data_IF_665395712653
#
_entry.id   IF_665395712653
#
_cell.length_a   1.000
_cell.length_b   1.000
_cell.length_c   1.000
_cell.angle_alpha   90.00
_cell.angle_beta   90.00
_cell.angle_gamma   90.00
#
_symmetry.space_group_name_H-M   'P 1'
#
loop_
_entity.id
_entity.type
_entity.pdbx_description
1 polymer ?
#
# COMPACT_ATOMS: atom_id res chain seq x y z
N UNK A 1 92.63 39.66 46.69
CA UNK A 1 92.90 40.36 46.29
C UNK A 1 91.67 40.97 46.09
N UNK A 2 91.18 42.01 47.33
CA UNK A 2 89.84 42.99 46.99
C UNK A 2 88.83 42.77 45.82
N UNK A 3 87.75 42.90 46.46
CA UNK A 3 87.08 43.85 47.27
C UNK A 3 85.68 44.25 46.88
N UNK A 4 84.42 44.36 48.12
CA UNK A 4 83.59 44.77 47.61
C UNK A 4 82.62 45.08 46.69
N UNK A 5 81.48 45.29 47.06
CA UNK A 5 80.27 45.84 47.81
C UNK A 5 79.18 45.87 46.80
N UNK A 6 77.98 45.74 47.63
CA UNK A 6 76.83 46.31 48.34
C UNK A 6 75.74 46.15 47.42
N UNK A 7 74.84 46.18 48.70
CA UNK A 7 73.20 46.09 48.58
C UNK A 7 72.32 47.17 47.74
N UNK A 8 71.74 46.57 46.80
CA UNK A 8 70.06 47.88 47.44
C UNK A 8 68.91 46.40 47.18
N UNK A 9 68.16 46.52 48.39
CA UNK A 9 66.74 46.18 47.81
C UNK A 9 65.86 47.27 47.04
N UNK A 10 64.80 46.73 46.28
CA UNK A 10 63.83 47.19 45.68
C UNK A 10 63.14 46.64 45.60
N UNK A 11 61.89 46.59 46.40
CA UNK A 11 60.44 46.01 45.99
C UNK A 11 59.44 46.54 44.95
N UNK A 12 60.18 45.61 43.81
CA UNK A 12 58.49 45.58 43.22
C UNK A 12 57.65 44.92 43.63
N UNK A 13 56.31 45.37 43.62
CA UNK A 13 54.79 44.68 43.92
C UNK A 13 54.44 44.13 42.12
N UNK A 14 54.16 42.65 42.27
CA UNK A 14 54.20 41.94 40.89
C UNK A 14 52.19 42.23 40.99
N UNK A 15 51.88 42.99 40.16
CA UNK A 15 50.20 43.31 40.05
C UNK A 15 49.64 41.89 39.51
N UNK A 16 48.73 40.95 40.53
CA UNK A 16 48.33 39.88 39.46
C UNK A 16 47.33 39.87 39.11
N UNK A 17 47.28 40.87 37.55
CA UNK A 17 45.83 40.90 36.77
C UNK A 17 44.95 39.59 37.13
N UNK A 18 44.27 39.66 37.73
CA UNK A 18 43.16 38.26 37.23
C UNK A 18 42.20 38.56 36.26
N UNK A 19 42.93 37.82 35.25
CA UNK A 19 41.89 38.49 33.48
C UNK A 19 40.75 37.45 33.35
N UNK A 20 39.50 37.32 34.20
CA UNK A 20 38.54 37.13 34.45
C UNK A 20 37.85 36.78 33.04
N UNK A 21 38.16 35.58 31.99
CA UNK A 21 37.80 35.13 30.72
C UNK A 21 36.43 35.01 30.94
N UNK A 22 35.44 35.55 30.56
CA UNK A 22 34.27 35.25 30.66
C UNK A 22 33.93 34.27 29.24
N UNK A 23 34.08 33.38 29.43
CA UNK A 23 33.38 32.41 28.04
C UNK A 23 32.68 32.43 27.85
N UNK A 24 31.66 33.28 27.02
CA UNK A 24 30.58 33.66 26.50
C UNK A 24 29.45 32.14 25.69
N UNK A 25 29.35 31.27 26.66
CA UNK A 25 28.74 29.66 26.05
C UNK A 25 27.63 30.19 24.66
N UNK A 26 27.80 30.56 23.58
CA UNK A 26 26.93 30.38 22.64
C UNK A 26 26.05 29.32 22.73
N UNK A 27 25.12 28.87 23.70
CA UNK A 27 24.43 27.69 22.83
C UNK A 27 23.53 28.36 21.95
N UNK A 28 24.01 27.90 20.68
CA UNK A 28 23.26 28.29 19.63
C UNK A 28 21.23 27.38 19.68
N UNK A 29 20.85 27.74 19.32
CA UNK A 29 19.52 27.90 19.72
C UNK A 29 19.16 27.19 18.00
N UNK A 30 19.41 25.63 17.75
CA UNK A 30 19.65 24.79 16.68
C UNK A 30 17.84 24.91 16.45
N UNK A 31 17.37 25.33 15.56
CA UNK A 31 16.03 25.32 15.76
C UNK A 31 15.49 23.95 15.33
N UNK A 32 14.64 23.67 16.60
CA UNK A 32 13.58 22.70 16.37
C UNK A 32 13.22 21.93 15.25
N UNK A 33 13.66 21.00 14.82
CA UNK A 33 13.65 20.82 12.42
C UNK A 33 11.95 20.07 13.35
N UNK A 34 11.19 21.09 12.79
CA UNK A 34 9.87 20.41 12.91
C UNK A 34 9.97 19.29 12.15
N UNK A 35 8.72 18.31 12.82
CA UNK A 35 8.95 17.32 12.08
C UNK A 35 8.15 16.91 10.68
N UNK A 36 8.42 16.44 10.01
CA UNK A 36 8.01 16.13 8.88
C UNK A 36 6.39 16.00 8.86
N UNK A 37 5.43 17.05 8.08
CA UNK A 37 4.24 16.90 7.48
C UNK A 37 4.11 15.55 6.66
N UNK A 38 2.98 14.58 7.16
CA UNK A 38 3.02 13.54 6.15
C UNK A 38 2.41 14.37 5.28
N UNK A 39 2.89 13.67 3.45
CA UNK A 39 1.97 14.14 2.49
C UNK A 39 0.79 13.41 2.04
N UNK A 40 0.50 13.95 0.97
CA UNK A 40 -1.30 13.42 0.49
C UNK A 40 -0.72 11.43 0.05
N UNK A 41 -1.78 10.81 0.73
CA UNK A 41 -1.93 9.16 0.79
C UNK A 41 -3.15 9.43 -0.25
N UNK A 42 -2.99 9.63 -1.88
CA UNK A 42 -4.61 9.84 -2.90
C UNK A 42 -5.23 8.67 -2.97
N UNK A 43 -4.97 7.32 -2.23
CA UNK A 43 -5.58 6.08 -2.70
C UNK A 43 -4.76 5.07 -3.42
N UNK A 44 -5.44 3.85 -3.52
CA UNK A 44 -5.10 2.80 -4.02
C UNK A 44 -4.43 3.02 -5.48
N UNK A 45 -3.41 2.50 -5.90
CA UNK A 45 -2.58 2.65 -7.25
C UNK A 45 -2.74 1.28 -8.22
N UNK A 46 -2.86 0.06 -7.33
CA UNK A 46 -2.65 -1.21 -7.75
C UNK A 46 -2.41 -2.07 -6.60
N UNK A 47 -3.06 -3.49 -7.25
CA UNK A 47 -2.47 -4.68 -6.60
C UNK A 47 -1.50 -5.24 -7.68
N UNK A 48 -0.57 -5.85 -7.01
CA UNK A 48 -0.02 -7.27 -7.53
C UNK A 48 -0.09 -8.02 -7.30
N UNK A 49 0.22 -9.38 -8.64
CA UNK A 49 -0.30 -10.48 -8.06
C UNK A 49 0.45 -11.19 -9.03
N UNK A 50 1.06 -12.47 -8.51
CA UNK A 50 1.56 -13.40 -9.09
C UNK A 50 0.45 -14.62 -9.82
N UNK A 51 0.64 -14.93 -11.27
CA UNK A 51 0.09 -15.92 -11.79
C UNK A 51 1.05 -17.35 -12.20
N UNK A 52 0.27 -17.92 -11.73
CA UNK A 52 1.51 -19.51 -12.06
C UNK A 52 1.07 -19.69 -13.81
N UNK A 53 0.07 -19.71 -14.61
CA UNK A 53 -0.44 -19.53 -15.59
C UNK A 53 -0.62 -17.98 -16.78
N UNK A 54 -0.03 -17.20 -16.50
CA UNK A 54 0.38 -16.10 -17.04
C UNK A 54 -0.72 -16.20 -18.07
N UNK A 55 -0.65 -16.52 -19.37
CA UNK A 55 -1.83 -16.30 -20.40
C UNK A 55 -3.46 -16.83 -19.90
N UNK A 56 -3.66 -17.51 -19.00
CA UNK A 56 -4.79 -17.62 -18.60
C UNK A 56 -5.55 -16.70 -17.59
N UNK A 57 -4.65 -16.01 -16.58
CA UNK A 57 -5.02 -14.52 -15.67
C UNK A 57 -4.44 -14.08 -16.77
N UNK A 58 -4.13 -13.38 -17.71
CA UNK A 58 -4.71 -12.36 -19.02
C UNK A 58 -6.00 -12.63 -19.15
N UNK A 59 -6.26 -13.61 -19.96
CA UNK A 59 -7.95 -13.75 -20.07
C UNK A 59 -8.47 -13.17 -19.36
N UNK A 60 -8.58 -14.22 -17.65
CA UNK A 60 -9.08 -13.49 -17.16
C UNK A 60 -9.58 -11.89 -16.67
N UNK A 61 -8.43 -11.35 -16.74
CA UNK A 61 -8.53 -10.20 -16.56
C UNK A 61 -9.15 -8.94 -17.38
N UNK A 62 -8.23 -9.40 -18.50
CA UNK A 62 -8.85 -8.71 -20.05
C UNK A 62 -10.22 -9.43 -20.58
N UNK A 63 -10.39 -10.21 -21.08
CA UNK A 63 -11.55 -10.95 -21.71
C UNK A 63 -12.97 -11.31 -20.80
N UNK A 64 -12.82 -11.59 -19.73
CA UNK A 64 -13.91 -12.04 -18.51
C UNK A 64 -14.04 -10.69 -18.03
N UNK A 65 -13.71 -10.03 -17.03
CA UNK A 65 -13.62 -9.02 -16.28
C UNK A 65 -13.53 -7.71 -17.45
N UNK A 66 -13.10 -7.61 -18.28
CA UNK A 66 -13.08 -6.47 -19.14
C UNK A 66 -12.19 -5.47 -19.48
N UNK A 67 -10.87 -5.71 -18.54
CA UNK A 67 -10.03 -4.69 -18.64
C UNK A 67 -8.97 -4.87 -19.79
N UNK A 68 -8.74 -3.45 -20.56
CA UNK A 68 -7.65 -3.31 -21.08
C UNK A 68 -6.47 -3.74 -20.83
N UNK A 69 -5.75 -4.29 -21.42
CA UNK A 69 -3.96 -4.98 -21.20
C UNK A 69 -2.84 -3.55 -21.81
N UNK A 70 -2.21 -3.25 -20.58
CA UNK A 70 -1.57 -1.56 -20.93
C UNK A 70 -0.11 -2.23 -20.10
N UNK A 71 0.61 -1.71 -21.47
CA UNK A 71 2.64 -1.56 -21.27
C UNK A 71 2.59 -3.63 -20.65
N UNK A 72 2.71 -4.02 -21.34
CA UNK A 72 2.91 -5.42 -21.34
C UNK A 72 5.00 -5.18 -21.54
N UNK A 73 5.44 -5.70 -20.63
CA UNK A 73 6.95 -5.40 -19.98
C UNK A 73 7.66 -7.04 -20.37
N UNK A 74 8.86 -7.45 -20.80
CA UNK A 74 9.70 -8.67 -21.29
C UNK A 74 10.87 -8.23 -20.58
N UNK A 75 11.23 -9.14 -20.34
CA UNK A 75 12.39 -9.69 -19.67
C UNK A 75 13.49 -9.75 -21.47
N UNK A 76 14.73 -9.52 -21.00
CA UNK A 76 15.94 -9.93 -21.91
C UNK A 76 15.91 -10.63 -22.87
N UNK A 77 15.17 -12.38 -22.75
CA UNK A 77 15.01 -13.17 -23.19
C UNK A 77 13.64 -13.21 -23.94
N UNK A 78 12.96 -11.95 -23.98
CA UNK A 78 11.47 -11.52 -24.91
C UNK A 78 10.08 -12.92 -23.58
N UNK A 79 10.63 -13.12 -22.74
CA UNK A 79 9.71 -13.98 -21.90
C UNK A 79 8.77 -12.72 -20.88
N UNK A 80 7.75 -13.26 -20.99
CA UNK A 80 7.24 -11.90 -19.97
C UNK A 80 7.60 -11.78 -18.43
N UNK A 81 7.32 -10.35 -18.65
CA UNK A 81 8.11 -9.83 -16.95
C UNK A 81 6.97 -9.11 -16.06
N UNK A 82 6.14 -8.61 -16.68
CA UNK A 82 4.51 -8.19 -16.01
C UNK A 82 4.14 -7.38 -17.11
N UNK A 83 2.72 -6.98 -16.63
CA UNK A 83 1.89 -6.16 -17.23
C UNK A 83 0.83 -5.82 -17.08
N UNK A 84 -0.06 -4.95 -16.90
CA UNK A 84 -1.06 -3.78 -16.27
C UNK A 84 -2.33 -4.01 -17.06
N UNK A 85 -3.73 -4.18 -15.90
CA UNK A 85 -4.99 -3.97 -16.88
C UNK A 85 -5.59 -3.40 -16.08
N UNK A 86 -5.43 -2.18 -16.73
CA UNK A 86 -6.26 -0.70 -16.64
C UNK A 86 -7.97 -1.04 -16.01
N UNK A 87 -7.90 -0.26 -15.08
CA UNK A 87 -9.33 0.08 -14.08
C UNK A 87 -10.02 1.28 -14.14
N UNK A 88 -8.87 2.38 -14.15
CA UNK A 88 -9.46 3.53 -14.73
C UNK A 88 -7.84 4.47 -14.86
N UNK A 89 -7.67 5.74 -14.68
CA UNK A 89 -6.57 6.19 -15.04
C UNK A 89 -5.73 6.56 -14.29
N UNK A 90 -5.98 5.99 -12.68
CA UNK A 90 -5.65 6.20 -11.64
C UNK A 90 -4.95 4.54 -11.08
N UNK A 91 -5.71 3.59 -11.74
CA UNK A 91 -5.44 2.21 -10.65
C UNK A 91 -5.47 1.46 -11.89
N UNK A 92 -4.50 0.37 -11.55
CA UNK A 92 -4.58 -0.82 -12.12
C UNK A 92 -4.01 -2.08 -11.31
N UNK A 93 -4.42 -3.21 -11.80
CA UNK A 93 -3.94 -4.90 -11.42
C UNK A 93 -2.39 -4.57 -12.28
N UNK A 94 -1.89 -4.94 -11.67
CA UNK A 94 -0.17 -5.34 -12.22
C UNK A 94 -0.17 -7.47 -12.01
N UNK A 95 0.35 -7.43 -13.18
CA UNK A 95 0.41 -9.21 -12.89
C UNK A 95 1.64 -9.26 -13.66
N UNK A 96 2.16 -10.34 -12.50
CA UNK A 96 3.38 -10.75 -12.82
C UNK A 96 3.83 -12.42 -13.01
N UNK A 97 4.38 -13.06 -13.78
CA UNK A 97 4.84 -14.16 -13.72
C UNK A 97 4.67 -14.83 -12.53
N UNK A 98 4.87 -15.92 -12.19
CA UNK A 98 5.34 -16.52 -10.76
C UNK A 98 6.73 -17.18 -10.62
N UNK A 99 7.49 -16.68 -9.92
CA UNK A 99 9.06 -16.87 -9.77
C UNK A 99 9.20 -18.34 -9.12
N UNK A 100 8.52 -18.47 -8.19
CA UNK A 100 8.57 -19.74 -7.28
C UNK A 100 7.06 -20.49 -7.24
N UNK A 101 7.16 -21.37 -7.47
CA UNK A 101 6.09 -22.96 -7.15
C UNK A 101 5.45 -22.52 -6.19
N UNK A 102 4.05 -22.22 -5.68
CA UNK A 102 3.28 -22.89 -5.04
C UNK A 102 3.56 -21.19 -3.45
N UNK A 103 4.27 -20.42 -4.51
CA UNK A 103 4.15 -18.95 -3.63
C UNK A 103 3.03 -18.42 -2.96
N UNK A 104 2.68 -17.16 -2.18
CA UNK A 104 1.80 -16.33 -2.22
C UNK A 104 1.48 -15.69 -3.53
N UNK A 105 0.01 -15.81 -3.54
CA UNK A 105 -0.21 -14.61 -4.62
C UNK A 105 0.07 -13.55 -5.20
N UNK A 106 0.07 -12.84 -3.60
CA UNK A 106 0.24 -11.45 -3.36
C UNK A 106 1.61 -10.50 -3.47
N UNK A 107 2.32 -9.91 -4.47
CA UNK A 107 3.30 -9.30 -4.90
C UNK A 107 3.45 -8.20 -4.19
N UNK A 108 2.72 -6.80 -4.08
CA UNK A 108 2.39 -6.09 -3.58
C UNK A 108 1.72 -5.35 -3.32
N UNK A 109 0.84 -4.31 -2.40
CA UNK A 109 -0.40 -3.37 -2.76
C UNK A 109 0.60 -2.05 -2.93
N UNK A 110 -0.13 -1.24 -3.49
CA UNK A 110 0.59 0.08 -3.93
C UNK A 110 -0.76 1.46 -3.52
N UNK A 111 0.22 2.79 -3.05
CA UNK A 111 -1.00 3.82 -2.85
C UNK A 111 -0.15 5.18 -3.81
N UNK A 112 -0.43 5.44 -4.11
CA UNK A 112 -0.44 7.11 -5.04
C UNK A 112 -0.40 8.20 -4.07
N UNK A 113 0.50 8.79 -4.29
CA UNK A 113 0.73 10.26 -3.65
C UNK A 113 1.18 11.53 -4.59
N UNK A 114 0.87 12.74 -4.25
CA UNK A 114 1.54 13.48 -4.69
C UNK A 114 2.71 14.17 -4.97
N UNK A 115 3.03 13.64 -3.68
CA UNK A 115 5.23 14.01 -3.55
C UNK A 115 5.47 13.11 -2.85
N UNK A 116 6.27 11.93 -3.51
CA UNK A 116 6.68 10.46 -3.08
C UNK A 116 8.35 11.34 -2.46
N UNK A 117 8.89 11.96 -2.63
CA UNK A 117 10.31 12.28 -2.43
C UNK A 117 9.90 12.92 -0.31
N UNK A 118 8.95 13.90 -0.09
CA UNK A 118 8.34 14.04 0.95
C UNK A 118 8.03 13.22 1.50
N UNK A 119 7.19 12.06 1.40
CA UNK A 119 6.47 11.27 1.73
C UNK A 119 7.75 9.71 1.83
N UNK A 120 8.74 9.65 1.12
CA UNK A 120 9.86 8.94 1.45
C UNK A 120 10.67 9.58 2.54
N UNK A 121 10.82 10.65 2.75
CA UNK A 121 11.75 11.38 4.13
C UNK A 121 10.57 11.23 5.30
N UNK A 122 9.42 11.51 5.31
CA UNK A 122 8.44 11.55 6.03
C UNK A 122 8.63 10.44 6.57
N UNK A 123 8.38 9.09 5.94
CA UNK A 123 8.05 7.77 6.64
C UNK A 123 9.96 7.18 6.95
N UNK A 124 10.88 8.00 6.68
CA UNK A 124 12.31 7.83 7.16
C UNK A 124 12.35 8.62 8.45
N UNK A 125 11.63 9.18 8.68
CA UNK A 125 12.05 9.97 10.12
C UNK A 125 10.94 9.53 11.01
N UNK A 126 9.76 8.51 10.59
CA UNK A 126 9.31 7.54 11.73
C UNK A 126 9.82 6.31 11.79
N UNK A 127 11.21 6.16 11.16
CA UNK A 127 11.77 4.81 11.50
C UNK A 127 11.50 3.87 10.62
N UNK A 128 10.76 4.13 9.36
CA UNK A 128 10.44 3.06 8.25
C UNK A 128 12.13 3.04 7.58
N UNK A 129 12.23 1.92 7.26
CA UNK A 129 13.31 1.62 5.93
C UNK A 129 12.67 2.34 5.05
N UNK A 130 13.33 3.22 3.89
CA UNK A 130 13.27 3.64 2.52
C UNK A 130 14.71 3.77 2.23
N UNK A 131 14.39 3.45 0.53
CA UNK A 131 15.51 3.73 0.02
C UNK A 131 16.03 5.14 -0.21
N UNK A 132 17.25 5.47 -0.39
CA UNK A 132 18.56 6.56 -0.20
C UNK A 132 18.31 7.26 -0.69
N UNK A 133 17.75 6.94 -2.74
CA UNK A 133 17.33 7.84 -3.04
C UNK A 133 16.26 6.86 -4.62
N UNK A 134 15.07 8.04 -5.08
CA UNK A 134 14.23 7.33 -5.95
C UNK A 134 14.78 6.90 -7.58
N UNK A 135 14.14 6.11 -7.74
CA UNK A 135 14.57 5.96 -9.34
C UNK A 135 13.16 5.49 -9.95
N UNK A 136 13.23 5.96 -11.41
CA UNK A 136 12.35 6.11 -12.21
C UNK A 136 11.83 4.54 -12.55
N UNK A 137 10.42 3.74 -12.11
CA UNK A 137 10.23 2.48 -12.89
C UNK A 137 10.17 2.16 -14.04
N UNK A 138 10.13 0.88 -14.81
CA UNK A 138 10.35 0.63 -15.68
C UNK A 138 9.02 1.47 -16.80
N UNK A 139 8.04 1.59 -16.34
CA UNK A 139 6.76 2.62 -16.79
C UNK A 139 6.82 3.78 -17.04
N UNK A 140 8.59 4.92 -15.80
CA UNK A 140 8.68 6.14 -15.83
C UNK A 140 7.97 6.51 -14.97
N UNK A 141 7.27 6.02 -13.64
CA UNK A 141 7.01 6.61 -12.60
C UNK A 141 8.29 6.20 -11.53
N UNK A 142 7.63 7.49 -10.69
CA UNK A 142 8.65 7.22 -9.51
C UNK A 142 7.85 6.39 -8.70
N UNK A 143 8.63 5.34 -8.11
CA UNK A 143 8.10 4.66 -6.70
C UNK A 143 9.08 4.15 -5.83
N UNK A 144 8.67 3.47 -4.49
CA UNK A 144 9.40 2.80 -3.75
C UNK A 144 8.82 1.94 -2.83
N UNK A 145 9.61 0.97 -2.49
CA UNK A 145 8.78 0.07 -1.74
C UNK A 145 8.91 -0.49 -0.24
N UNK A 146 8.50 -0.10 0.94
CA UNK A 146 8.50 -0.25 1.99
C UNK A 146 8.07 -1.61 2.55
N UNK A 147 8.07 -2.32 3.77
CA UNK A 147 7.66 -3.45 4.33
C UNK A 147 7.13 -3.47 5.49
N UNK A 148 5.71 -3.61 5.76
CA UNK A 148 4.74 -3.49 6.55
C UNK A 148 5.41 -4.69 7.78
N UNK A 149 4.35 -3.96 9.10
CA UNK A 149 4.96 -5.28 10.23
C UNK A 149 4.31 -6.49 10.13
N UNK A 150 3.55 -7.02 9.08
CA UNK A 150 2.72 -8.56 8.88
C UNK A 150 4.27 -8.99 7.70
N UNK A 151 4.99 -7.89 6.79
CA UNK A 151 5.80 -8.21 6.25
C UNK A 151 5.77 -7.98 4.48
N UNK A 152 4.28 -7.57 4.34
CA UNK A 152 3.79 -7.63 3.16
C UNK A 152 4.89 -6.27 2.31
N UNK A 153 5.05 -6.11 1.24
CA UNK A 153 5.38 -5.30 0.14
C UNK A 153 4.32 -4.23 -0.56
N UNK A 154 4.80 -2.92 0.61
CA UNK A 154 3.95 -1.56 0.38
C UNK A 154 4.54 -0.97 -0.84
N UNK A 155 4.36 -0.42 -1.74
CA UNK A 155 4.86 -0.06 -2.81
C UNK A 155 3.92 2.06 -2.24
N UNK A 156 4.62 2.57 -2.69
CA UNK A 156 4.33 4.51 -3.04
C UNK A 156 4.65 4.71 -4.06
N UNK A 157 3.75 5.00 -4.86
CA UNK A 157 3.56 5.43 -6.49
C UNK A 157 3.44 7.21 -6.81
N UNK A 158 4.53 7.66 -7.37
CA UNK A 158 3.69 9.07 -7.89
C UNK A 158 4.01 9.03 -8.97
N UNK A 159 2.97 8.95 -10.06
CA UNK A 159 2.69 9.20 -11.33
C UNK A 159 2.78 10.37 -12.02
N UNK A 160 4.30 10.27 -12.94
CA UNK A 160 5.31 11.30 -13.50
C UNK A 160 4.31 11.64 -14.91
N UNK A 161 4.28 13.22 -15.03
CA UNK A 161 3.89 13.47 -16.32
C UNK A 161 4.97 13.27 -17.51
N UNK A 162 5.96 12.05 -17.32
CA UNK A 162 6.52 11.35 -18.85
C UNK A 162 6.71 10.07 -18.72
N UNK A 163 5.92 9.56 -17.31
CA UNK A 163 5.91 8.06 -17.24
C UNK A 163 4.76 7.35 -18.26
N UNK A 164 4.16 6.14 -18.45
CA UNK A 164 3.14 5.77 -19.06
C UNK A 164 2.04 5.85 -18.67
N UNK A 165 1.90 6.02 -17.45
CA UNK A 165 0.35 6.45 -16.63
C UNK A 165 -0.35 7.65 -17.36
N UNK A 166 0.44 8.83 -17.22
CA UNK A 166 -0.25 9.93 -17.34
C UNK A 166 -0.26 10.05 -19.24
N UNK A 167 1.12 9.51 -20.06
CA UNK A 167 0.99 9.38 -21.43
C UNK A 167 0.01 8.63 -21.84
N UNK A 168 -0.83 8.07 -20.87
CA UNK A 168 -2.44 7.01 -21.64
C UNK A 168 -3.46 7.56 -20.37
N UNK A 169 -3.82 8.85 -19.84
CA UNK A 169 -4.95 9.49 -19.55
C UNK A 169 -5.76 9.34 -20.42
N UNK A 170 -6.58 9.18 -19.85
CA UNK A 170 -7.50 8.85 -20.98
C UNK A 170 -8.25 7.74 -22.21
N UNK A 171 -7.09 6.79 -22.03
CA UNK A 171 -6.73 5.67 -23.39
C UNK A 171 -7.23 4.67 -22.72
N UNK A 172 -7.32 3.78 -23.41
CA UNK A 172 -7.32 2.07 -22.91
C UNK A 172 -8.02 2.03 -21.93
N UNK A 173 -9.60 2.39 -22.03
CA UNK A 173 -10.46 2.18 -21.02
C UNK A 173 -11.62 1.66 -21.54
N UNK A 174 -11.48 0.18 -21.49
CA UNK A 174 -12.12 -0.77 -22.18
C UNK A 174 -13.89 -0.35 -21.61
N UNK A 175 -15.05 -0.19 -22.91
CA UNK A 175 -16.32 0.19 -22.12
C UNK A 175 -17.01 -1.25 -21.86
N UNK A 176 -16.38 -2.65 -21.70
CA UNK A 176 -16.76 -3.42 -21.43
C UNK A 176 -16.09 -3.90 -20.16
N UNK A 177 -15.89 -3.70 -19.41
CA UNK A 177 -14.87 -3.92 -18.35
C UNK A 177 -16.04 -3.39 -17.21
N UNK A 178 -15.95 -4.90 -15.98
CA UNK A 178 -17.04 -4.60 -15.04
C UNK A 178 -17.07 -3.53 -14.20
N UNK A 179 -16.17 -2.83 -14.17
CA UNK A 179 -15.91 -2.12 -12.73
C UNK A 179 -15.06 -0.53 -13.52
N UNK A 180 -15.54 0.15 -12.89
CA UNK A 180 -14.38 1.74 -12.68
C UNK A 180 -13.58 1.91 -12.12
N UNK A 181 -13.85 1.44 -10.74
CA UNK A 181 -12.69 1.64 -9.78
C UNK A 181 -12.76 0.27 -8.77
N UNK A 182 -11.46 0.22 -8.14
CA UNK A 182 -11.02 -0.58 -7.25
C UNK A 182 -10.99 0.09 -5.89
N UNK A 183 -11.88 -0.56 -5.07
CA UNK A 183 -12.18 0.58 -3.65
C UNK A 183 -11.52 0.07 -2.74
N UNK A 184 -10.99 -1.37 -2.49
CA UNK A 184 -9.68 -2.14 -1.48
C UNK A 184 -9.16 -3.08 -1.90
N UNK A 185 -8.30 -3.35 -1.00
CA UNK A 185 -7.20 -4.77 -1.36
C UNK A 185 -7.41 -4.93 0.32
N UNK A 186 -7.57 -6.44 0.67
CA UNK A 186 -7.38 -7.29 1.23
C UNK A 186 -5.91 -8.08 1.22
N UNK A 187 -5.55 -7.74 2.80
CA UNK A 187 -4.08 -8.57 3.13
C UNK A 187 -4.43 -8.91 4.03
N UNK A 188 -3.70 -10.19 4.45
CA UNK A 188 -3.73 -11.24 6.00
C UNK A 188 -3.34 -10.37 6.88
N UNK A 189 -3.23 -10.42 7.99
CA UNK A 189 -3.22 -9.76 9.64
C UNK A 189 -3.23 -10.87 10.46
N UNK A 190 -2.11 -11.53 10.65
CA UNK A 190 -1.54 -12.41 12.31
C UNK A 190 -1.82 -11.69 13.39
N UNK A 191 -0.51 -10.55 13.26
CA UNK A 191 -0.68 -9.89 14.40
C UNK A 191 -1.12 -8.73 14.18
N UNK A 192 -2.40 -8.11 14.65
CA UNK A 192 -3.04 -7.14 14.33
C UNK A 192 -2.33 -5.50 14.98
N UNK A 193 -1.85 -5.57 16.52
CA UNK A 193 -1.64 -4.41 17.15
C UNK A 193 -0.17 -3.91 15.97
N UNK A 194 0.92 -4.31 15.71
CA UNK A 194 1.92 -4.18 15.06
C UNK A 194 1.30 -3.11 13.49
N UNK A 195 0.42 -3.99 13.13
CA UNK A 195 -0.14 -3.85 11.56
C UNK A 195 -0.91 -2.75 11.81
N UNK A 196 -1.55 -2.59 12.80
CA UNK A 196 -2.90 -1.52 12.97
C UNK A 196 -2.28 -0.28 13.27
N UNK A 197 -1.03 -0.24 13.93
CA UNK A 197 -0.12 1.29 14.55
C UNK A 197 0.04 1.78 13.51
N UNK A 198 0.73 0.81 12.61
CA UNK A 198 1.47 1.40 11.20
C UNK A 198 0.57 1.73 10.21
N UNK A 199 -0.59 1.05 10.08
CA UNK A 199 -1.28 1.74 8.89
C UNK A 199 -1.81 3.10 9.55
N UNK A 200 -2.37 3.20 10.93
CA UNK A 200 -3.27 4.05 11.51
C UNK A 200 -2.12 5.51 12.23
N UNK A 201 -1.01 5.19 12.23
CA UNK A 201 -0.15 6.07 13.37
C UNK A 201 1.39 6.71 12.84
N UNK A 202 1.31 6.11 11.22
CA UNK A 202 2.70 6.12 10.51
C UNK A 202 2.02 6.90 9.33
N UNK A 203 0.92 5.65 8.44
CA UNK A 203 0.36 5.91 7.56
C UNK A 203 -0.84 6.99 7.00
N UNK A 204 -1.45 7.01 8.43
CA UNK A 204 -2.26 7.88 9.20
C UNK A 204 -3.69 7.67 8.64
N UNK A 205 -4.31 6.39 8.39
CA UNK A 205 -5.58 5.52 7.81
C UNK A 205 -6.40 5.65 9.05
N UNK A 206 -7.66 5.42 9.07
CA UNK A 206 -8.60 5.59 9.70
C UNK A 206 -9.54 4.47 9.35
N UNK A 207 -9.93 3.82 10.90
CA UNK A 207 -10.78 3.08 11.01
C UNK A 207 -12.24 3.10 10.35
N UNK A 208 -12.93 2.62 9.69
CA UNK A 208 -14.36 2.97 9.48
C UNK A 208 -14.91 1.67 9.74
N UNK A 209 -14.70 0.60 9.81
CA UNK A 209 -15.83 -0.37 9.70
C UNK A 209 -14.79 -1.65 10.25
N UNK A 210 -15.50 -2.71 10.86
CA UNK A 210 -14.74 -3.97 11.59
C UNK A 210 -16.09 -5.02 11.63
N UNK A 211 -15.73 -6.37 11.36
CA UNK A 211 -16.70 -7.45 10.93
C UNK A 211 -16.46 -8.65 11.55
N UNK A 212 -16.72 -9.46 12.30
CA UNK A 212 -16.95 -10.75 12.09
C UNK A 212 -17.67 -11.88 11.32
N UNK A 213 -17.20 -12.64 11.35
CA UNK A 213 -17.67 -13.71 10.64
C UNK A 213 -19.03 -15.10 11.22
N UNK A 214 -18.33 -15.28 12.42
CA UNK A 214 -19.13 -16.02 13.51
C UNK A 214 -19.50 -15.08 14.32
N UNK A 215 -19.52 -13.84 14.38
CA UNK A 215 -19.72 -12.82 15.55
C UNK A 215 -19.16 -12.99 16.88
N UNK A 216 -18.30 -13.83 16.72
CA UNK A 216 -17.35 -14.00 18.62
C UNK A 216 -16.21 -13.83 18.16
N UNK A 217 -15.32 -14.32 16.99
CA UNK A 217 -14.12 -13.63 16.68
C UNK A 217 -14.18 -12.76 16.05
N UNK A 218 -13.25 -11.53 15.75
CA UNK A 218 -13.42 -10.59 14.73
C UNK A 218 -12.47 -11.12 13.54
N UNK A 219 -13.36 -10.78 12.51
CA UNK A 219 -12.33 -11.20 10.83
C UNK A 219 -12.03 -10.33 10.28
N UNK A 220 -12.27 -9.06 10.24
CA UNK A 220 -12.41 -7.77 9.34
C UNK A 220 -12.11 -6.44 9.71
N UNK A 221 -10.79 -5.58 9.37
CA UNK A 221 -11.10 -4.10 10.19
C UNK A 221 -10.66 -3.40 8.03
N UNK A 222 -11.65 -2.44 8.26
CA UNK A 222 -11.30 -1.93 7.00
C UNK A 222 -10.82 0.09 7.75
N UNK A 223 -9.21 -0.34 6.92
CA UNK A 223 -8.61 1.34 7.66
C UNK A 223 -8.54 1.79 6.13
N UNK A 224 -9.87 2.98 6.18
CA UNK A 224 -9.39 4.18 5.09
C UNK A 224 -8.35 5.05 4.90
N UNK A 225 -7.39 5.13 3.30
CA UNK A 225 -6.94 5.76 2.90
C UNK A 225 -6.96 7.29 3.71
N UNK A 226 -5.97 7.87 3.89
CA UNK A 226 -5.94 9.54 5.12
C UNK A 226 -6.65 10.56 3.58
N UNK A 227 -6.61 10.21 1.99
CA UNK A 227 -6.92 11.16 1.54
C UNK A 227 -7.89 10.91 -0.10
N UNK A 228 -8.53 9.51 0.48
CA UNK A 228 -9.57 9.00 -0.28
C UNK A 228 -10.50 8.43 0.40
N UNK A 229 -11.23 7.27 -0.69
CA UNK A 229 -12.19 6.74 0.44
C UNK A 229 -11.98 5.30 -0.11
N UNK A 230 -10.79 4.91 -0.55
CA UNK A 230 -10.02 3.77 -0.90
C UNK A 230 -9.64 2.78 0.39
N UNK A 231 -9.43 1.81 0.79
CA UNK A 231 -9.34 1.35 2.00
C UNK A 231 -8.54 -0.18 1.66
N UNK A 232 -7.67 -0.59 2.81
CA UNK A 232 -7.23 -1.46 3.17
C UNK A 232 -7.94 -2.63 4.02
N UNK A 233 -8.32 -3.52 3.43
CA UNK A 233 -9.25 -4.75 4.55
C UNK A 233 -7.76 -5.79 5.20
N UNK A 234 -8.13 -5.51 6.64
CA UNK A 234 -7.52 -6.49 7.27
C UNK A 234 -8.33 -7.99 7.26
N UNK A 235 -7.56 -8.94 6.61
CA UNK A 235 -8.21 -10.10 7.33
C UNK A 235 -7.29 -10.60 8.02
N UNK A 236 -7.87 -11.16 9.21
CA UNK A 236 -7.15 -11.64 10.40
C UNK A 236 -7.48 -13.01 10.54
N UNK A 237 -6.19 -13.62 10.52
CA UNK A 237 -5.85 -15.08 10.49
C UNK A 237 -5.06 -15.56 11.26
N UNK A 238 -5.63 -16.31 12.64
CA UNK A 238 -4.41 -16.92 13.09
C UNK A 238 -4.64 -18.35 13.70
N UNK A 239 -3.87 -19.32 12.78
CA UNK A 239 -2.46 -18.85 11.84
C UNK A 239 -2.48 -18.52 10.81
N UNK A 240 -1.61 -18.49 9.95
CA UNK A 240 -2.12 -17.38 8.88
C UNK A 240 -2.15 -19.21 7.91
N UNK A 241 -2.93 -18.47 6.63
CA UNK A 241 -2.77 -19.77 5.49
C UNK A 241 -1.86 -20.20 4.92
N UNK A 242 -1.65 -21.47 4.82
CA UNK A 242 -0.66 -21.87 3.66
C UNK A 242 -0.19 -20.61 2.41
N UNK A 243 0.83 -20.47 2.02
CA UNK A 243 1.13 -19.16 0.72
C UNK A 243 -0.31 -19.74 -0.21
N UNK A 244 -0.28 -21.28 -0.61
CA UNK A 244 -1.20 -21.52 -1.64
C UNK A 244 -2.33 -21.12 -1.55
N UNK A 245 -3.21 -21.39 -0.18
CA UNK A 245 -4.14 -20.67 0.05
C UNK A 245 -4.58 -19.22 0.71
N UNK A 246 -3.72 -18.56 0.49
CA UNK A 246 -3.56 -16.79 0.84
C UNK A 246 -4.24 -16.37 -0.22
N UNK A 247 -4.71 -16.75 -1.78
CA UNK A 247 -5.21 -15.75 -2.77
C UNK A 247 -6.42 -15.55 -2.83
N UNK A 248 -7.47 -16.22 -1.70
CA UNK A 248 -8.78 -16.21 -1.19
C UNK A 248 -8.76 -14.59 -0.24
N UNK A 249 -7.62 -14.69 0.79
CA UNK A 249 -7.83 -13.45 1.40
C UNK A 249 -7.11 -12.29 0.54
N UNK A 250 -5.38 -12.70 0.06
CA UNK A 250 -5.13 -11.62 -0.58
C UNK A 250 -6.03 -11.11 -2.16
N UNK A 251 -6.56 -10.26 -2.22
CA UNK A 251 -7.79 -10.04 -2.96
C UNK A 251 -7.85 -8.27 -3.35
N UNK A 252 -7.96 -8.53 -4.31
CA UNK A 252 -9.04 -6.52 -5.13
C UNK A 252 -10.32 -6.64 -4.53
N UNK A 253 -10.84 -5.65 -4.56
CA UNK A 253 -12.60 -5.30 -4.55
C UNK A 253 -12.68 -4.29 -5.70
N UNK A 254 -13.37 -4.96 -6.42
CA UNK A 254 -14.18 -3.67 -7.95
C UNK A 254 -15.65 -3.27 -7.10
N UNK A 255 -15.68 -2.02 -7.16
CA UNK A 255 -17.35 -1.19 -7.35
C UNK A 255 -18.04 -1.23 -8.27
N UNK A 256 -19.11 -1.77 -8.20
CA UNK A 256 -19.98 -2.23 -9.66
C UNK A 256 -21.26 -1.49 -9.31
N UNK A 257 -22.29 -1.33 -9.65
CA UNK A 257 -23.69 -0.51 -9.37
C UNK A 257 -24.40 -1.27 -8.86
N UNK A 258 -24.85 -2.78 -9.52
CA UNK A 258 -25.69 -3.51 -9.47
C UNK A 258 -24.56 -4.99 -9.62
N UNK A 259 -24.07 -6.02 -8.70
CA UNK A 259 -23.83 -7.07 -8.31
C UNK A 259 -24.54 -8.26 -9.19
N UNK A 260 -26.31 -7.96 -8.91
CA UNK A 260 -26.59 -9.19 -9.62
C UNK A 260 -26.71 -8.88 -11.15
N UNK A 261 -26.87 -7.88 -12.05
CA UNK A 261 -26.79 -7.41 -12.93
C UNK A 261 -25.53 -7.51 -13.41
N UNK A 262 -24.16 -7.34 -13.15
CA UNK A 262 -22.65 -7.38 -13.01
C UNK A 262 -22.47 -9.04 -13.12
N UNK A 263 -22.86 -10.07 -12.54
CA UNK A 263 -22.82 -11.51 -12.31
C UNK A 263 -23.39 -12.04 -13.64
N UNK A 264 -25.08 -11.57 -14.28
CA UNK A 264 -25.90 -11.59 -15.11
C UNK A 264 -25.06 -11.86 -16.66
N UNK A 265 -24.44 -10.25 -16.84
CA UNK A 265 -23.34 -10.16 -17.61
C UNK A 265 -22.21 -11.40 -17.81
N UNK A 266 -21.64 -11.29 -16.65
CA UNK A 266 -20.12 -12.11 -16.56
C UNK A 266 -20.93 -14.00 -16.83
N UNK A 267 -22.07 -14.49 -16.53
CA UNK A 267 -22.17 -15.69 -16.82
C UNK A 267 -22.77 -15.97 -18.99
N UNK A 268 -23.28 -14.64 -19.26
CA UNK A 268 -23.40 -14.89 -20.70
C UNK A 268 -21.80 -14.71 -21.48
N UNK A 269 -20.67 -14.38 -20.91
CA UNK A 269 -19.73 -14.28 -21.41
C UNK A 269 -19.40 -15.55 -22.09
N UNK A 270 -18.49 -15.85 -23.19
CA UNK A 270 -18.01 -17.20 -24.02
C UNK A 270 -16.81 -17.62 -22.97
N UNK A 271 -16.29 -16.68 -22.28
CA UNK A 271 -14.90 -17.18 -20.85
C UNK A 271 -15.27 -17.89 -19.94
N UNK A 272 -16.54 -18.02 -19.76
CA UNK A 272 -17.73 -18.85 -18.90
C UNK A 272 -17.25 -20.70 -18.74
N UNK A 273 -16.88 -20.87 -20.54
CA UNK A 273 -16.64 -22.09 -20.92
C UNK A 273 -15.54 -22.70 -20.19
N UNK A 274 -15.00 -21.85 -19.62
CA UNK A 274 -13.02 -21.50 -19.31
C UNK A 274 -13.44 -21.91 -17.26
N UNK A 275 -14.33 -20.63 -17.20
CA UNK A 275 -14.39 -20.31 -15.79
C UNK A 275 -15.66 -21.58 -15.22
N UNK A 276 -14.81 -22.07 -14.29
CA UNK A 276 -15.69 -23.30 -13.82
C UNK A 276 -15.89 -23.54 -12.38
N UNK A 277 -16.48 -22.06 -12.32
CA UNK A 277 -16.89 -22.02 -10.61
C UNK A 277 -18.41 -21.51 -10.79
N UNK A 278 -19.01 -21.52 -9.50
CA UNK A 278 -20.30 -20.74 -9.76
C UNK A 278 -20.00 -19.50 -9.20
N UNK A 279 -20.83 -18.36 -9.67
CA UNK A 279 -20.80 -17.42 -9.30
C UNK A 279 -21.76 -16.76 -8.57
N UNK A 280 -21.75 -16.71 -6.99
CA UNK A 280 -22.85 -16.78 -6.00
C UNK A 280 -22.95 -15.44 -5.53
N UNK A 281 -24.26 -14.67 -5.92
CA UNK A 281 -24.49 -13.18 -5.17
C UNK A 281 -25.11 -13.17 -3.80
N UNK A 282 -24.71 -12.51 -3.04
CA UNK A 282 -24.48 -12.84 -1.60
C UNK A 282 -24.59 -11.23 -0.88
N UNK A 283 -25.39 -11.51 0.40
CA UNK A 283 -24.89 -9.99 1.34
C UNK A 283 -23.89 -9.92 2.52
N UNK A 284 -22.89 -9.42 2.25
CA UNK A 284 -21.67 -10.03 3.38
C UNK A 284 -22.12 -9.63 4.61
N UNK A 285 -21.21 -9.99 5.67
CA UNK A 285 -21.30 -9.20 6.81
C UNK A 285 -21.01 -7.25 7.17
N UNK A 286 -20.94 -6.95 6.06
CA UNK A 286 -20.61 -5.36 5.86
C UNK A 286 -22.18 -5.03 5.41
N UNK A 287 -23.21 -6.06 4.91
CA UNK A 287 -24.84 -5.61 4.75
C UNK A 287 -24.46 -4.81 3.32
N UNK A 288 -23.64 -5.28 2.27
CA UNK A 288 -23.58 -4.66 1.31
C UNK A 288 -23.83 -6.27 0.34
N UNK A 289 -24.24 -6.29 -1.03
CA UNK A 289 -24.43 -7.20 -1.84
C UNK A 289 -22.78 -7.24 -2.89
N UNK A 290 -22.61 -8.74 -2.91
CA UNK A 290 -21.34 -8.92 -3.22
C UNK A 290 -21.51 -10.32 -4.06
N UNK A 291 -20.03 -10.47 -5.05
CA UNK A 291 -20.20 -11.42 -5.23
C UNK A 291 -18.24 -11.85 -5.37
N UNK A 292 -17.84 -12.91 -5.39
CA UNK A 292 -16.52 -13.61 -5.44
C UNK A 292 -16.54 -14.10 -6.70
N UNK A 293 -15.24 -13.63 -7.49
CA UNK A 293 -14.26 -14.22 -8.77
C UNK A 293 -13.08 -14.68 -8.54
N UNK A 294 -12.44 -15.49 -9.29
CA UNK A 294 -11.07 -16.39 -8.96
C UNK A 294 -10.58 -16.44 -10.13
N UNK A 295 -9.09 -15.32 -10.05
CA UNK A 295 -8.42 -16.11 -11.30
C UNK A 295 -8.03 -17.57 -11.28
N UNK A 296 -7.58 -17.90 -12.60
CA UNK A 296 -7.58 -19.59 -12.69
C UNK A 296 -6.12 -19.70 -11.12
N UNK A 297 -5.02 -19.28 -10.41
CA UNK A 297 -4.62 -19.08 -9.54
C UNK A 297 -5.23 -19.42 -8.52
N UNK A 298 -6.37 -18.83 -8.12
CA UNK A 298 -7.14 -18.67 -7.10
C UNK A 298 -7.17 -17.66 -6.05
N UNK A 299 -6.45 -16.30 -7.34
CA UNK A 299 -6.79 -14.68 -6.43
C UNK A 299 -7.97 -14.06 -6.44
N UNK A 300 -8.33 -13.67 -5.45
CA UNK A 300 -9.77 -13.60 -5.16
C UNK A 300 -10.15 -11.74 -5.48
N UNK A 301 -10.92 -11.72 -6.58
CA UNK A 301 -11.27 -10.32 -7.10
C UNK A 301 -12.82 -10.50 -6.68
N UNK A 302 -13.12 -9.50 -5.64
CA UNK A 302 -14.45 -9.44 -5.07
C UNK A 302 -15.11 -8.31 -5.84
N UNK A 303 -16.61 -8.70 -6.35
CA UNK A 303 -17.38 -7.32 -6.82
C UNK A 303 -17.97 -6.98 -5.62
N UNK A 304 -18.52 -5.70 -5.39
CA UNK A 304 -19.23 -5.02 -4.31
C UNK A 304 -20.47 -3.68 -4.88
N UNK A 305 -21.37 -3.77 -4.13
CA UNK A 305 -22.18 -2.36 -4.09
C UNK A 305 -21.58 -1.72 -3.15
N UNK A 306 -21.85 -0.15 -3.59
CA UNK A 306 -21.25 1.07 -2.64
C UNK A 306 -22.06 1.29 -1.84
N UNK A 307 -23.26 0.73 -1.46
CA UNK A 307 -24.08 1.04 -0.96
C UNK A 307 -24.46 -0.02 0.36
N UNK A 308 -25.51 -0.36 1.15
CA UNK A 308 -25.74 -1.38 2.24
C UNK A 308 -27.35 -1.40 1.39
N UNK A 309 -27.40 -2.72 1.79
CA UNK A 309 -28.89 -3.22 1.14
C UNK A 309 -30.13 -2.21 1.35
N UNK A 310 -30.16 -1.77 2.35
CA UNK A 310 -30.97 -0.87 3.15
C UNK A 310 -30.78 0.55 3.17
N UNK A 311 -29.41 0.90 3.05
CA UNK A 311 -28.61 2.45 3.31
C UNK A 311 -28.55 2.51 4.17
N UNK A 312 -28.48 1.66 5.05
CA UNK A 312 -28.02 2.20 6.86
C UNK A 312 -26.41 1.76 7.13
N UNK A 313 -25.45 2.73 7.41
CA UNK A 313 -24.54 1.80 8.14
C UNK A 313 -24.84 0.47 8.89
N UNK A 314 -23.33 -0.02 8.22
CA UNK A 314 -23.24 -1.58 9.29
C UNK A 314 -22.64 -1.29 10.97
N UNK A 315 -23.29 -1.74 11.62
CA UNK A 315 -22.36 -1.28 13.00
C UNK A 315 -21.41 -2.65 12.91
N UNK A 316 -20.33 -1.91 13.80
CA UNK A 316 -19.13 -2.25 13.96
C UNK A 316 -19.14 -3.20 15.14
N UNK A 317 -18.58 -4.65 14.45
CA UNK A 317 -18.38 -5.65 15.74
C UNK A 317 -17.55 -5.59 17.02
N UNK A 318 -18.30 -6.20 17.80
CA UNK A 318 -17.57 -5.87 19.16
C UNK A 318 -16.70 -6.98 19.57
N UNK A 319 -16.37 -8.25 18.55
CA UNK A 319 -15.38 -9.41 18.78
C UNK A 319 -14.30 -9.26 19.09
N UNK A 320 -13.69 -9.52 19.59
CA UNK A 320 -12.33 -9.92 19.71
C UNK A 320 -11.35 -10.43 18.94
N UNK A 321 -9.68 -9.85 18.85
CA UNK A 321 -9.03 -10.59 17.59
C UNK A 321 -8.86 -11.76 17.72
N UNK A 322 -8.88 -12.68 16.60
CA UNK A 322 -7.77 -13.49 16.79
C UNK A 322 -6.71 -14.01 18.20
N UNK A 323 -7.11 -14.98 18.71
CA UNK A 323 -5.88 -15.40 19.83
C UNK A 323 -4.67 -16.26 19.40
#
# INVERSE_FOLDING_TARGET
MRIHNDFELIAKACKLSLGLAVAVLFAGIVPAQTAPVRPKILGLSHIAVFAHDFDKSRKFYGEFLGFDEVFPLKNADGSPSMTFFKINDAQYLELFPEKTPDSDRLNHISFETDNIEALRLYLASKGVKVPSQLKPGRIGNLAFNITDPAGHTVEMVQYMPTGETMRNYGKHISPNRISKHMTHVGIIVSDLEPEYRFYTEVLGFKETWRGSSSGTVLSWINLKAPDSDDYVEFMLAKPEPAPTKRGVSHHLCLVVPDVAATVATLKTSPYMKEYRREIEVHVGKNRKRQANLFDPDGTRTEVMEPTTIDGKPTPPSTALPPQ
#
